data_IF_623045412089
#
_entry.id   IF_623045412089
#
_cell.length_a   1.000
_cell.length_b   1.000
_cell.length_c   1.000
_cell.angle_alpha   90.00
_cell.angle_beta   90.00
_cell.angle_gamma   90.00
#
_symmetry.space_group_name_H-M   'P 1'
#
loop_
_entity.id
_entity.type
_entity.pdbx_description
1 polymer ?
#
# COMPACT_ATOMS: atom_id res chain seq x y z
N UNK A 1 50.66 16.79 68.94
CA UNK A 1 49.77 17.35 68.36
C UNK A 1 49.52 17.44 66.79
N UNK A 2 48.39 17.04 66.39
CA UNK A 2 48.49 16.22 64.80
C UNK A 2 48.36 17.82 64.49
N UNK A 3 49.55 17.93 63.11
CA UNK A 3 49.31 19.29 62.05
C UNK A 3 48.28 18.81 61.11
N UNK A 4 46.86 20.02 61.45
CA UNK A 4 46.08 20.38 60.38
C UNK A 4 46.38 21.20 59.81
N UNK A 5 46.36 20.31 57.75
CA UNK A 5 46.79 21.41 56.74
C UNK A 5 46.31 22.20 56.70
N UNK A 6 46.81 23.30 56.67
CA UNK A 6 46.67 24.98 56.25
C UNK A 6 44.82 24.80 55.36
N UNK A 7 43.66 25.50 55.59
CA UNK A 7 42.96 26.13 54.70
C UNK A 7 43.08 26.16 53.83
N UNK A 8 42.85 25.81 52.77
CA UNK A 8 42.71 26.24 51.30
C UNK A 8 41.89 27.68 50.93
N UNK A 9 43.07 29.19 50.98
CA UNK A 9 42.34 30.11 50.93
C UNK A 9 40.55 30.24 50.25
N UNK A 10 39.51 31.19 51.05
CA UNK A 10 38.35 31.03 50.06
C UNK A 10 38.98 32.19 49.22
N UNK A 11 38.87 32.08 47.87
CA UNK A 11 38.67 32.84 46.79
C UNK A 11 37.22 33.75 46.50
N UNK A 12 37.24 34.84 46.92
CA UNK A 12 35.72 36.00 46.90
C UNK A 12 35.04 35.83 45.78
N UNK A 13 34.23 35.43 45.38
CA UNK A 13 33.95 35.03 43.63
C UNK A 13 32.76 36.09 43.88
N UNK A 14 32.51 36.36 42.55
CA UNK A 14 30.93 37.53 41.96
C UNK A 14 29.90 36.52 42.96
N UNK A 15 29.15 37.86 43.55
CA UNK A 15 28.26 37.69 44.64
C UNK A 15 27.37 36.68 43.84
N UNK A 16 26.53 35.88 44.78
CA UNK A 16 25.55 35.17 44.14
C UNK A 16 24.59 35.26 43.25
N UNK A 17 24.40 36.47 43.33
CA UNK A 17 23.39 36.75 42.41
C UNK A 17 24.09 36.61 41.16
N UNK A 18 25.02 37.10 40.98
CA UNK A 18 26.16 37.18 39.49
C UNK A 18 26.43 35.63 38.70
N UNK A 19 26.31 35.20 39.86
CA UNK A 19 26.74 33.46 39.86
C UNK A 19 25.64 32.78 39.23
N UNK A 20 24.33 33.08 39.82
CA UNK A 20 22.89 32.41 39.22
C UNK A 20 23.00 33.54 37.95
N UNK A 21 23.02 34.30 37.54
CA UNK A 21 22.33 34.78 36.35
C UNK A 21 23.47 33.97 35.00
N UNK A 22 25.08 33.96 35.78
CA UNK A 22 25.79 33.39 34.50
C UNK A 22 25.20 31.70 34.37
N UNK A 23 24.75 31.21 35.16
CA UNK A 23 24.49 29.72 35.23
C UNK A 23 22.71 29.87 34.24
N UNK A 24 21.94 30.51 34.69
CA UNK A 24 20.76 30.90 33.98
C UNK A 24 21.11 31.13 32.24
N UNK A 25 22.03 32.10 31.96
CA UNK A 25 22.65 32.56 30.81
C UNK A 25 22.57 31.38 29.80
N UNK A 26 23.66 30.25 30.97
CA UNK A 26 24.63 29.32 30.08
C UNK A 26 23.51 28.02 29.49
N UNK A 27 22.25 28.08 30.79
CA UNK A 27 21.41 26.96 31.10
C UNK A 27 20.35 27.58 29.52
N UNK A 28 19.92 28.57 29.39
CA UNK A 28 19.05 29.14 28.23
C UNK A 28 20.11 29.29 26.82
N UNK A 29 20.53 29.27 26.24
CA UNK A 29 22.12 29.13 25.69
C UNK A 29 22.13 27.63 25.00
N UNK A 30 21.81 26.82 26.39
CA UNK A 30 21.65 25.27 25.97
C UNK A 30 20.26 24.87 25.06
N UNK A 31 19.47 25.27 26.09
CA UNK A 31 18.12 24.86 25.93
C UNK A 31 17.66 25.05 24.65
N UNK A 32 17.58 26.48 24.34
CA UNK A 32 17.22 27.15 22.99
C UNK A 32 18.00 26.27 21.80
N UNK A 33 19.07 25.58 21.67
CA UNK A 33 19.67 24.75 20.81
C UNK A 33 18.49 23.59 20.98
N UNK A 34 18.65 23.11 22.46
CA UNK A 34 17.67 21.47 22.17
C UNK A 34 16.06 21.37 22.04
N UNK A 35 15.97 22.37 22.50
CA UNK A 35 14.04 22.83 21.51
C UNK A 35 13.78 23.26 20.39
N UNK A 36 15.25 23.84 19.73
CA UNK A 36 14.91 23.87 18.52
C UNK A 36 14.96 22.61 17.65
N UNK A 37 16.17 21.96 18.04
CA UNK A 37 15.54 20.07 17.31
C UNK A 37 14.61 19.35 17.80
N UNK A 38 13.75 19.60 19.18
CA UNK A 38 12.86 19.09 19.09
C UNK A 38 11.42 19.45 18.51
N UNK A 39 11.61 20.53 18.62
CA UNK A 39 10.14 21.58 17.77
C UNK A 39 10.62 20.94 15.57
N UNK A 40 11.85 20.90 15.45
CA UNK A 40 11.78 20.36 13.78
C UNK A 40 11.08 18.93 13.76
N UNK A 41 12.20 18.26 14.86
CA UNK A 41 11.23 16.53 14.60
C UNK A 41 10.04 16.63 15.27
N UNK A 42 9.21 17.45 15.91
CA UNK A 42 8.04 17.04 16.31
C UNK A 42 7.05 17.54 14.69
N UNK A 43 7.63 18.70 14.27
CA UNK A 43 6.70 18.94 13.29
C UNK A 43 7.39 18.42 12.12
N UNK A 44 8.34 17.53 11.74
CA UNK A 44 8.68 16.41 11.05
C UNK A 44 7.24 15.37 11.23
N UNK A 45 7.27 15.51 12.47
CA UNK A 45 6.75 14.22 12.93
C UNK A 45 5.01 14.36 12.34
N UNK A 46 4.69 15.67 12.21
CA UNK A 46 3.36 15.97 12.52
C UNK A 46 3.06 15.77 10.86
N UNK A 47 4.10 16.01 10.26
CA UNK A 47 4.06 16.50 8.53
C UNK A 47 4.15 15.27 8.25
N UNK A 48 4.72 14.49 8.51
CA UNK A 48 4.71 12.91 7.92
C UNK A 48 3.55 11.67 8.20
N UNK A 49 2.79 12.59 9.32
CA UNK A 49 1.52 11.73 9.99
C UNK A 49 -0.05 12.57 8.96
N UNK A 50 0.41 13.61 8.88
CA UNK A 50 -0.79 14.67 7.58
C UNK A 50 -0.41 13.45 6.29
N UNK A 51 0.69 13.71 6.39
CA UNK A 51 1.05 13.15 4.33
C UNK A 51 0.22 11.25 4.70
N UNK A 52 0.92 10.74 5.44
CA UNK A 52 0.26 9.35 5.36
C UNK A 52 -0.89 9.19 5.14
N UNK A 53 -1.84 9.88 6.09
CA UNK A 53 -3.47 10.09 6.56
C UNK A 53 -4.02 10.37 5.23
N UNK A 54 -3.52 11.45 3.98
CA UNK A 54 -3.72 11.65 3.21
C UNK A 54 -3.42 10.47 1.90
N UNK A 55 -2.34 10.12 2.45
CA UNK A 55 -2.39 8.96 1.51
C UNK A 55 -3.29 7.88 1.03
N UNK A 56 -3.39 7.26 2.65
CA UNK A 56 -4.62 6.40 3.31
C UNK A 56 -5.84 7.02 2.25
N UNK A 57 -6.38 8.11 2.70
CA UNK A 57 -7.40 8.52 2.24
C UNK A 57 -8.04 8.42 0.83
N UNK A 58 -6.89 9.63 0.00
CA UNK A 58 -6.56 9.08 -1.41
C UNK A 58 -6.67 7.40 -1.86
N UNK A 59 -6.30 6.63 -1.55
CA UNK A 59 -6.09 4.97 -1.25
C UNK A 59 -7.72 4.51 -1.31
N UNK A 60 -7.89 4.91 -0.29
CA UNK A 60 -9.26 4.27 0.33
C UNK A 60 -10.60 5.35 -0.72
N UNK A 61 -10.14 6.56 -0.80
CA UNK A 61 -11.17 6.54 -1.78
C UNK A 61 -11.57 5.99 -3.29
N UNK A 62 -9.95 6.52 -4.10
CA UNK A 62 -9.73 5.70 -5.12
C UNK A 62 -10.42 4.25 -5.21
N UNK A 63 -10.05 3.38 -4.19
CA UNK A 63 -10.42 2.17 -4.04
C UNK A 63 -12.09 2.00 -4.35
N UNK A 64 -12.77 2.42 -3.52
CA UNK A 64 -14.13 2.93 -3.19
C UNK A 64 -14.96 3.09 -4.50
N UNK A 65 -14.06 4.44 -5.10
CA UNK A 65 -14.80 5.04 -6.06
C UNK A 65 -14.63 4.15 -7.59
N UNK A 66 -13.12 3.22 -7.20
CA UNK A 66 -13.50 2.25 -8.38
C UNK A 66 -14.48 0.68 -8.81
N UNK A 67 -14.88 1.07 -10.21
CA UNK A 67 -15.90 -0.34 -10.25
C UNK A 67 -15.66 -1.28 -10.68
N UNK A 68 -14.60 -1.03 -10.48
CA UNK A 68 -13.70 -2.92 -10.47
C UNK A 68 -12.87 -3.23 -9.19
N UNK A 69 -12.89 -4.30 -8.62
CA UNK A 69 -12.11 -4.42 -6.97
C UNK A 69 -11.11 -4.99 -7.69
N UNK A 70 -9.62 -4.84 -7.41
CA UNK A 70 -8.13 -5.03 -7.54
C UNK A 70 -7.99 -6.37 -8.00
N UNK A 71 -8.40 -7.19 -7.18
CA UNK A 71 -8.55 -8.83 -7.41
C UNK A 71 -9.56 -9.54 -8.55
N UNK A 72 -10.03 -8.39 -8.97
CA UNK A 72 -10.63 -8.84 -10.68
C UNK A 72 -9.61 -8.61 -11.20
N UNK A 73 -9.01 -7.41 -11.59
CA UNK A 73 -7.91 -7.00 -12.16
C UNK A 73 -6.94 -7.85 -12.22
N UNK A 74 -6.22 -8.30 -11.24
CA UNK A 74 -5.62 -9.71 -10.51
C UNK A 74 -5.52 -10.85 -11.48
N UNK A 75 -6.85 -10.95 -11.52
CA UNK A 75 -7.36 -12.46 -11.78
C UNK A 75 -7.30 -12.18 -13.48
N UNK A 76 -7.77 -11.16 -14.41
CA UNK A 76 -7.52 -11.06 -15.64
C UNK A 76 -6.29 -11.02 -16.02
N UNK A 77 -5.27 -10.02 -15.21
CA UNK A 77 -3.73 -10.62 -15.48
C UNK A 77 -3.22 -11.76 -15.54
N UNK A 78 -3.47 -12.79 -14.57
CA UNK A 78 -3.44 -14.28 -14.60
C UNK A 78 -3.87 -15.27 -15.68
N UNK A 79 -4.85 -14.80 -15.83
CA UNK A 79 -5.61 -15.29 -17.22
C UNK A 79 -5.22 -15.16 -18.09
N UNK A 80 -4.65 -14.23 -18.94
CA UNK A 80 -3.38 -13.86 -20.07
C UNK A 80 -2.36 -14.98 -20.29
N UNK A 81 -1.86 -15.99 -19.89
CA UNK A 81 -1.16 -16.76 -20.63
C UNK A 81 -1.57 -17.87 -21.05
N UNK A 82 -2.93 -18.70 -20.65
CA UNK A 82 -3.60 -19.56 -21.76
C UNK A 82 -4.92 -19.43 -20.66
N UNK A 83 -5.98 -20.71 -21.53
CA UNK A 83 -7.13 -21.01 -21.04
C UNK A 83 -7.56 -21.57 -19.83
N UNK A 84 -6.24 -22.54 -19.69
CA UNK A 84 -6.11 -23.09 -17.96
C UNK A 84 -5.77 -22.66 -16.77
N UNK A 85 -4.91 -21.56 -17.11
CA UNK A 85 -4.62 -20.32 -16.09
C UNK A 85 -6.30 -19.58 -15.85
N UNK A 86 -7.14 -19.23 -17.04
CA UNK A 86 -8.53 -18.55 -17.48
C UNK A 86 -9.63 -19.36 -16.49
N UNK A 87 -9.17 -20.68 -16.94
CA UNK A 87 -10.32 -21.60 -16.08
C UNK A 87 -10.19 -21.60 -14.07
N UNK A 88 -8.68 -21.77 -14.19
CA UNK A 88 -8.41 -21.39 -12.69
C UNK A 88 -8.16 -20.74 -11.83
N UNK A 89 -8.07 -19.78 -12.18
CA UNK A 89 -8.71 -18.40 -11.76
C UNK A 89 -10.42 -17.72 -11.71
N UNK A 90 -11.20 -18.82 -12.58
CA UNK A 90 -12.70 -18.26 -12.37
C UNK A 90 -13.30 -17.59 -13.32
N UNK A 91 -12.17 -17.00 -14.43
CA UNK A 91 -12.72 -16.26 -15.36
C UNK A 91 -13.37 -16.80 -16.62
N UNK A 92 -12.79 -17.84 -16.75
CA UNK A 92 -13.55 -18.66 -18.14
C UNK A 92 -14.98 -19.68 -17.75
N UNK A 93 -15.23 -19.11 -18.95
CA UNK A 93 -15.42 -18.71 -20.22
C UNK A 93 -15.87 -17.01 -20.12
N UNK A 94 -15.47 -16.23 -20.57
CA UNK A 94 -15.22 -15.43 -20.51
C UNK A 94 -15.43 -14.32 -21.67
N UNK A 95 -16.66 -13.19 -21.79
CA UNK A 95 -17.49 -12.49 -23.16
C UNK A 95 -15.97 -10.97 -23.56
N UNK A 96 -16.34 -10.83 -24.37
CA UNK A 96 -15.88 -9.54 -25.01
C UNK A 96 -16.41 -8.27 -23.88
N UNK A 97 -14.99 -7.57 -22.90
CA UNK A 97 -15.64 -6.62 -22.01
C UNK A 97 -15.40 -7.12 -20.39
N UNK A 98 -15.76 -8.41 -20.33
CA UNK A 98 -15.66 -9.16 -18.96
C UNK A 98 -14.08 -9.46 -19.03
N UNK A 99 -13.85 -9.28 -17.30
CA UNK A 99 -12.13 -9.74 -16.82
C UNK A 99 -12.35 -10.92 -17.50
N UNK A 100 -11.17 -11.49 -17.85
CA UNK A 100 -10.72 -12.68 -18.57
C UNK A 100 -10.99 -12.88 -19.74
N UNK A 101 -11.52 -11.93 -20.59
CA UNK A 101 -11.37 -11.98 -22.08
C UNK A 101 -10.00 -11.14 -22.41
N UNK A 102 -9.72 -12.67 -23.22
CA UNK A 102 -8.46 -11.98 -24.16
C UNK A 102 -8.39 -12.07 -25.77
N UNK A 103 -7.86 -11.39 -26.55
CA UNK A 103 -8.38 -11.39 -28.08
C UNK A 103 -7.92 -12.53 -28.27
N UNK A 104 -6.49 -13.39 -27.67
CA UNK A 104 -5.82 -14.40 -28.03
C UNK A 104 -6.48 -15.86 -28.04
N UNK A 105 -7.08 -15.47 -27.07
CA UNK A 105 -8.27 -17.08 -26.48
C UNK A 105 -9.45 -16.93 -27.25
N UNK A 106 -9.80 -15.87 -28.04
CA UNK A 106 -10.73 -16.19 -28.64
C UNK A 106 -10.64 -16.71 -29.72
N UNK A 107 -10.43 -18.28 -30.62
CA UNK A 107 -10.30 -18.89 -31.50
C UNK A 107 -10.69 -18.61 -32.89
N UNK A 108 -12.11 -18.88 -32.63
CA UNK A 108 -12.86 -18.29 -33.48
C UNK A 108 -13.44 -17.27 -33.85
N UNK A 109 -13.14 -16.15 -32.86
CA UNK A 109 -13.65 -14.29 -32.93
C UNK A 109 -14.90 -14.11 -32.98
N UNK A 110 -15.98 -15.27 -32.02
CA UNK A 110 -17.07 -14.80 -31.84
C UNK A 110 -17.61 -13.98 -30.90
N UNK A 111 -16.11 -13.69 -30.28
CA UNK A 111 -16.43 -13.13 -28.81
C UNK A 111 -16.60 -13.39 -27.20
N UNK A 112 -16.16 -14.73 -27.60
CA UNK A 112 -16.01 -15.82 -26.23
C UNK A 112 -14.93 -16.25 -26.01
N UNK A 113 -14.39 -15.66 -24.92
CA UNK A 113 -12.66 -16.78 -24.95
C UNK A 113 -13.09 -17.72 -23.70
N UNK A 114 -11.96 -19.11 -24.50
CA UNK A 114 -12.19 -20.01 -23.60
C UNK A 114 -13.02 -20.75 -23.48
N UNK A 115 -14.06 -21.07 -24.25
CA UNK A 115 -15.26 -22.17 -24.56
C UNK A 115 -15.00 -23.04 -24.22
N UNK A 116 -15.83 -24.00 -23.19
CA UNK A 116 -16.06 -25.32 -23.61
C UNK A 116 -16.69 -25.75 -24.61
N UNK A 117 -15.67 -26.63 -25.47
CA UNK A 117 -16.38 -27.27 -26.71
C UNK A 117 -17.50 -27.70 -27.08
N UNK A 118 -18.43 -27.47 -27.15
CA UNK A 118 -19.37 -27.77 -27.88
C UNK A 118 -19.70 -28.87 -29.24
N UNK A 119 -20.17 -29.97 -29.22
CA UNK A 119 -20.29 -30.42 -30.90
C UNK A 119 -20.74 -29.13 -31.48
N UNK A 120 -20.32 -28.92 -32.57
CA UNK A 120 -20.65 -27.75 -33.63
C UNK A 120 -22.28 -28.34 -33.82
N UNK A 121 -23.50 -28.39 -33.56
CA UNK A 121 -24.96 -28.21 -33.93
C UNK A 121 -24.99 -27.70 -35.52
N UNK A 122 -24.20 -29.05 -36.14
CA UNK A 122 -24.11 -28.97 -37.86
C UNK A 122 -23.66 -30.23 -38.21
N UNK A 123 -22.84 -30.97 -37.10
CA UNK A 123 -23.00 -32.25 -38.22
C UNK A 123 -23.93 -33.09 -37.51
N UNK A 124 -25.27 -32.93 -37.76
CA UNK A 124 -26.48 -33.69 -37.51
C UNK A 124 -26.38 -34.51 -39.09
N UNK A 125 -25.74 -35.27 -39.55
CA UNK A 125 -26.16 -35.76 -40.60
C UNK A 125 -27.66 -36.69 -40.14
N UNK A 126 -28.64 -36.27 -41.66
CA UNK A 126 -29.63 -36.86 -40.91
C UNK A 126 -29.75 -38.00 -42.18
N UNK A 127 -29.62 -38.92 -40.63
CA UNK A 127 -29.91 -39.84 -40.92
C UNK A 127 -30.33 -41.31 -39.76
N UNK A 128 -31.33 -41.14 -38.75
CA UNK A 128 -32.33 -42.02 -38.70
C UNK A 128 -33.50 -41.35 -37.31
N UNK A 129 -34.16 -41.21 -38.43
CA UNK A 129 -35.60 -40.82 -38.07
C UNK A 129 -36.55 -41.91 -39.56
N UNK A 130 -36.35 -43.03 -39.73
CA UNK A 130 -36.77 -44.13 -40.17
C UNK A 130 -37.14 -45.18 -39.73
N UNK A 131 -37.67 -45.20 -38.65
CA UNK A 131 -38.56 -46.79 -37.91
C UNK A 131 -39.45 -46.23 -36.62
N UNK A 132 -40.36 -46.14 -36.09
CA UNK A 132 -41.39 -46.48 -35.48
C UNK A 132 -43.15 -46.36 -35.75
N UNK A 133 -43.15 -47.00 -36.64
CA UNK A 133 -44.88 -47.79 -37.06
C UNK A 133 -44.68 -49.33 -36.19
N UNK A 134 -45.40 -49.37 -34.98
CA UNK A 134 -46.03 -50.35 -34.67
C UNK A 134 -46.96 -49.33 -33.42
#
# INVERSE_FOLDING_TARGET
>A
MPHLPNPNPVRSGPGPERRLRDIQRRFRAVSARHDRANELRWGKRAAAAFVAVAIVFAVGWGLGSSPWPVTTTLKHIASAPNCDFARLVGLAPARRGEPGYWKHHDRDGDGVACEPWRPRRGDVSPLTTATNSD
#
